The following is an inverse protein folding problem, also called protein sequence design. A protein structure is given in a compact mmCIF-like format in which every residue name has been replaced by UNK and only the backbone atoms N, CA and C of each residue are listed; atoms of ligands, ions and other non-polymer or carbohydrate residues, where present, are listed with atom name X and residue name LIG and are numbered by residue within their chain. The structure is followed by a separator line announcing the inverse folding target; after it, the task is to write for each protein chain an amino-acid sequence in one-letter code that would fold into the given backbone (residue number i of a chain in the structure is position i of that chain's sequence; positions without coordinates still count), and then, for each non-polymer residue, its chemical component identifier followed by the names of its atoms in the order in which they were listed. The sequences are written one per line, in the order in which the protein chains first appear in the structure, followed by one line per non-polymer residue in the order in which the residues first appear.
data_IF_808758791027
#
_entry.id   IF_808758791027
#
_cell.length_a   1.000
_cell.length_b   1.000
_cell.length_c   1.000
_cell.angle_alpha   90.00
_cell.angle_beta   90.00
_cell.angle_gamma   90.00
#
_symmetry.space_group_name_H-M   'P 1'
#
loop_
_entity.id
_entity.type
_entity.pdbx_description
1 polymer ?
#
# COMPACT_ATOMS: atom_id res chain seq x y z
N UNK A 1 6.54 12.11 -1.37
CA UNK A 1 4.74 11.85 -1.87
C UNK A 1 4.93 13.45 -2.06
N UNK A 2 3.93 13.38 -3.18
CA UNK A 2 3.29 14.70 -3.81
C UNK A 2 2.00 14.89 -3.89
N UNK A 3 1.51 15.86 -3.96
CA UNK A 3 0.13 15.96 -3.96
C UNK A 3 -0.65 16.49 -5.23
N UNK A 4 -0.64 15.62 -6.23
CA UNK A 4 -1.44 16.11 -7.79
C UNK A 4 -2.49 16.57 -7.97
N UNK A 5 -3.80 15.96 -7.37
CA UNK A 5 -4.95 16.72 -7.19
C UNK A 5 -5.79 16.21 -5.75
N UNK A 6 -6.78 16.70 -5.68
CA UNK A 6 -7.56 15.79 -4.60
C UNK A 6 -7.40 14.70 -4.36
N UNK A 7 -7.30 14.14 -2.85
CA UNK A 7 -7.06 12.69 -2.67
C UNK A 7 -5.78 11.51 -3.93
N UNK A 8 -5.28 12.84 -4.44
CA UNK A 8 -4.38 11.82 -6.06
C UNK A 8 -3.05 12.08 -5.36
N UNK A 9 -1.94 11.32 -5.16
CA UNK A 9 -0.55 11.62 -4.37
C UNK A 9 -0.13 10.88 -5.39
N UNK A 10 1.02 11.26 -5.99
CA UNK A 10 2.52 10.82 -6.40
C UNK A 10 3.35 10.46 -5.91
N UNK A 11 4.44 9.04 -5.91
CA UNK A 11 5.39 8.45 -5.11
C UNK A 11 6.33 8.35 -5.80
N UNK A 12 7.20 8.05 -5.73
CA UNK A 12 8.70 6.95 -5.78
C UNK A 12 9.05 6.08 -4.95
N UNK A 13 8.93 5.03 -5.52
CA UNK A 13 9.34 4.05 -4.81
C UNK A 13 10.52 3.22 -4.41
N UNK A 14 11.60 2.78 -4.00
CA UNK A 14 13.01 1.88 -4.29
C UNK A 14 12.68 1.28 -3.27
N UNK A 15 12.31 -0.33 -4.04
CA UNK A 15 12.53 -1.36 -2.98
C UNK A 15 13.84 -2.15 -3.29
N UNK A 16 14.19 -2.79 -2.75
CA UNK A 16 15.99 -3.11 -2.84
C UNK A 16 15.45 -4.80 -2.25
N UNK A 17 14.29 -5.58 -2.17
CA UNK A 17 14.41 -6.70 -1.62
C UNK A 17 14.13 -8.04 -2.43
N UNK A 18 14.88 -8.56 -2.28
CA UNK A 18 14.86 -9.88 -3.45
C UNK A 18 15.05 -9.81 -4.46
N UNK A 19 14.40 -10.38 -4.96
CA UNK A 19 14.10 -10.44 -6.65
C UNK A 19 12.94 -9.14 -7.21
N UNK A 20 12.51 -8.60 -6.01
CA UNK A 20 11.80 -7.35 -6.14
C UNK A 20 12.64 -6.52 -6.11
N UNK A 21 13.48 -6.08 -6.83
CA UNK A 21 14.82 -4.80 -6.71
C UNK A 21 14.38 -4.10 -8.12
N UNK A 22 14.03 -2.81 -7.71
CA UNK A 22 13.77 -1.51 -8.75
C UNK A 22 13.16 -0.87 -8.57
N UNK A 23 13.33 0.41 -9.03
CA UNK A 23 13.09 1.94 -8.74
C UNK A 23 11.24 1.57 -9.29
N UNK A 24 10.40 2.35 -8.80
CA UNK A 24 8.96 2.15 -9.14
C UNK A 24 8.52 3.22 -8.93
N UNK A 25 7.73 4.50 -9.89
CA UNK A 25 7.04 5.69 -9.86
C UNK A 25 5.29 5.17 -9.86
N UNK A 26 4.31 5.66 -9.28
CA UNK A 26 3.61 5.35 -8.69
C UNK A 26 2.38 6.51 -8.31
N UNK A 27 1.00 6.47 -8.81
CA UNK A 27 0.14 6.99 -7.99
C UNK A 27 -0.92 6.11 -7.27
N UNK A 28 -1.46 7.09 -5.97
CA UNK A 28 -2.49 6.87 -5.10
C UNK A 28 -3.55 7.49 -5.12
N UNK A 29 -5.05 6.65 -5.41
CA UNK A 29 -5.88 7.85 -5.36
C UNK A 29 -7.10 7.10 -4.11
N UNK A 30 -7.16 8.06 -3.52
CA UNK A 30 -8.57 7.95 -2.29
C UNK A 30 -9.84 7.86 -2.40
N UNK A 31 -10.46 6.94 -2.53
CA UNK A 31 -12.11 7.03 -3.09
C UNK A 31 -13.06 6.13 -2.11
N UNK A 32 -14.06 6.71 -2.41
CA UNK A 32 -15.50 5.62 -1.78
C UNK A 32 -15.64 6.39 -0.19
N UNK A 33 -14.80 7.24 0.36
CA UNK A 33 -14.65 8.01 1.89
C UNK A 33 -15.96 7.95 2.75
N UNK A 34 -16.25 7.01 3.97
CA UNK A 34 -17.28 6.59 4.29
C UNK A 34 -16.35 7.39 5.97
N UNK A 35 -16.36 8.18 6.05
CA UNK A 35 -15.50 8.65 8.06
C UNK A 35 -16.60 8.25 8.99
N UNK A 36 -16.13 7.71 10.12
CA UNK A 36 -14.75 7.56 9.87
C UNK A 36 -14.13 6.27 9.74
N UNK A 37 -15.47 5.53 9.12
CA UNK A 37 -15.42 3.90 8.92
C UNK A 37 -14.14 3.04 7.90
N UNK A 38 -14.18 3.85 6.87
CA UNK A 38 -13.56 3.18 5.69
C UNK A 38 -13.54 3.94 4.67
N UNK A 39 -12.48 3.40 3.48
CA UNK A 39 -12.10 4.03 2.23
C UNK A 39 -11.46 3.37 1.58
N UNK A 40 -11.14 3.22 0.18
CA UNK A 40 -10.53 2.92 -1.06
C UNK A 40 -9.37 3.45 -0.90
N UNK A 41 -8.31 2.59 -1.47
CA UNK A 41 -7.40 3.52 -2.33
C UNK A 41 -6.92 2.40 -3.53
N UNK A 42 -6.84 3.46 -4.81
CA UNK A 42 -6.20 2.67 -5.91
C UNK A 42 -5.29 3.02 -6.04
N UNK A 43 -4.07 2.05 -6.59
CA UNK A 43 -2.96 2.35 -6.59
C UNK A 43 -2.14 1.86 -7.79
N UNK A 44 -1.18 2.50 -8.54
CA UNK A 44 -0.87 2.09 -9.78
C UNK A 44 0.89 2.15 -9.49
N UNK A 45 1.66 1.71 -10.34
CA UNK A 45 2.96 1.49 -9.95
C UNK A 45 3.79 1.21 -11.33
N UNK A 46 5.03 1.51 -11.77
CA UNK A 46 5.49 1.34 -12.87
C UNK A 46 6.89 1.46 -12.99
N UNK A 47 7.51 0.52 -13.09
CA UNK A 47 8.99 0.59 -13.04
C UNK A 47 10.12 -0.38 -13.82
N UNK A 48 11.30 -0.25 -14.25
CA UNK A 48 11.69 -0.85 -15.05
C UNK A 48 11.71 -2.37 -15.20
N UNK A 49 11.38 -2.86 -13.78
CA UNK A 49 10.97 -4.62 -13.41
C UNK A 49 9.88 -4.47 -14.25
N UNK A 50 8.88 -4.08 -14.09
CA UNK A 50 7.60 -4.69 -14.25
C UNK A 50 6.25 -3.04 -14.24
N UNK A 51 5.07 -3.59 -13.84
CA UNK A 51 4.32 -3.22 -13.41
C UNK A 51 3.19 -3.81 -11.92
N UNK A 52 2.39 -2.59 -11.06
CA UNK A 52 1.36 -3.07 -10.15
C UNK A 52 0.13 -2.11 -10.43
N UNK A 53 -0.40 -2.95 -10.26
CA UNK A 53 -1.84 -1.96 -9.99
C UNK A 53 -2.59 -2.85 -9.15
N UNK A 54 -3.43 -2.16 -7.98
CA UNK A 54 -4.44 -3.03 -6.84
C UNK A 54 -5.49 -1.95 -6.40
N UNK A 55 -6.16 -2.48 -6.19
CA UNK A 55 -7.49 -1.60 -5.02
C UNK A 55 -7.71 -2.33 -3.39
N UNK A 56 -7.46 -1.25 -2.51
CA UNK A 56 -7.58 -1.88 -1.26
C UNK A 56 -8.58 -1.27 -0.85
N UNK A 57 -9.32 -1.98 0.23
CA UNK A 57 -10.66 -1.44 1.30
C UNK A 57 -9.84 -1.44 2.24
N UNK A 58 -10.05 -0.21 3.19
CA UNK A 58 -9.52 0.24 4.62
C UNK A 58 -10.92 0.10 5.15
N UNK A 59 -10.72 -0.32 6.37
CA UNK A 59 -11.99 -0.76 7.30
C UNK A 59 -11.30 -0.24 8.75
N UNK A 60 -11.47 0.42 9.21
CA UNK A 60 -11.84 1.07 10.96
C UNK A 60 -12.90 0.87 11.72
N UNK A 61 -12.50 0.30 12.57
CA UNK A 61 -13.41 -0.02 13.89
C UNK A 61 -12.97 0.57 15.40
N UNK A 62 -13.62 0.37 16.41
CA UNK A 62 -13.09 -0.20 17.36
C UNK A 62 -12.89 -1.19 18.08
N UNK A 63 -11.66 -0.93 18.60
CA UNK A 63 -10.73 -2.07 19.64
C UNK A 63 -10.97 -2.63 20.48
N UNK A 64 -11.21 -3.88 21.09
CA UNK A 64 -10.63 -4.01 22.81
C UNK A 64 -9.81 -2.84 23.70
N UNK A 65 -9.81 -2.30 24.39
CA UNK A 65 -8.80 -1.63 25.25
C UNK A 65 -8.84 -0.11 24.65
N UNK A 66 -10.14 0.16 23.88
CA UNK A 66 -10.20 2.15 23.67
C UNK A 66 -8.89 1.96 22.12
N UNK A 67 -8.52 1.16 21.84
CA UNK A 67 -7.68 1.47 20.44
C UNK A 67 -8.26 1.46 19.07
N UNK A 68 -8.11 2.02 17.67
CA UNK A 68 -8.97 1.36 16.19
C UNK A 68 -8.20 0.22 16.18
N UNK A 69 -9.06 -0.77 15.63
CA UNK A 69 -8.63 -2.02 14.36
C UNK A 69 -8.57 -1.41 13.37
N UNK A 70 -7.72 -1.80 12.47
CA UNK A 70 -7.69 -1.60 11.63
C UNK A 70 -7.63 -2.88 10.33
N UNK A 71 -8.60 -2.45 9.23
CA UNK A 71 -8.65 -4.56 8.63
C UNK A 71 -8.57 -3.69 7.27
N UNK A 72 -8.03 -4.41 6.55
CA UNK A 72 -7.62 -4.18 5.17
C UNK A 72 -7.75 -5.68 3.76
N UNK A 73 -7.97 -5.41 2.99
CA UNK A 73 -8.03 -6.47 1.59
C UNK A 73 -7.79 -5.88 0.24
N UNK A 74 -6.53 -6.76 -0.16
CA UNK A 74 -6.24 -5.68 -1.00
C UNK A 74 -6.24 -6.58 -2.58
N UNK A 75 -6.88 -6.34 -3.78
CA UNK A 75 -6.62 -6.83 -4.94
C UNK A 75 -5.47 -6.56 -5.82
N UNK A 76 -4.39 -6.92 -6.07
CA UNK A 76 -3.22 -6.52 -6.68
C UNK A 76 -2.78 -7.81 -8.27
N UNK A 77 -2.89 -6.61 -9.59
CA UNK A 77 -2.06 -7.66 -10.34
C UNK A 77 -0.27 -7.06 -10.61
N UNK A 78 0.07 -7.94 -10.83
CA UNK A 78 1.63 -8.01 -11.18
C UNK A 78 1.98 -8.48 -12.26
N UNK A 79 2.60 -7.54 -13.11
CA UNK A 79 2.79 -8.05 -14.41
C UNK A 79 4.33 -7.47 -14.43
N UNK A 80 5.24 -7.87 -15.61
CA UNK A 80 6.47 -7.80 -16.56
C UNK A 80 7.34 -9.05 -15.55
N UNK A 81 8.82 -8.46 -15.94
CA UNK A 81 9.52 -9.48 -15.58
C UNK A 81 9.67 -9.82 -13.56
N UNK A 82 9.44 -8.40 -12.81
CA UNK A 82 8.67 -9.01 -11.41
C UNK A 82 7.68 -9.89 -11.35
N UNK A 83 6.50 -10.20 -12.29
CA UNK A 83 6.02 -11.30 -11.52
C UNK A 83 6.49 -12.49 -11.79
N UNK A 84 7.52 -12.79 -12.35
CA UNK A 84 8.31 -14.42 -12.61
C UNK A 84 9.10 -14.81 -11.20
N UNK A 85 9.08 -13.65 -10.20
CA UNK A 85 9.89 -14.42 -8.93
C UNK A 85 8.62 -14.45 -8.25
N UNK A 86 7.32 -14.96 -8.26
CA UNK A 86 6.24 -15.89 -7.93
C UNK A 86 5.85 -15.59 -7.07
N UNK A 87 4.33 -15.82 -6.63
CA UNK A 87 3.60 -15.43 -5.88
C UNK A 87 4.29 -15.30 -4.90
N UNK A 88 5.00 -16.75 -3.94
CA UNK A 88 5.38 -16.61 -2.34
C UNK A 88 6.64 -15.40 -1.84
N UNK A 89 7.03 -15.01 -3.09
CA UNK A 89 8.29 -14.13 -3.20
C UNK A 89 7.87 -12.65 -3.38
N UNK A 90 6.42 -12.58 -4.02
CA UNK A 90 5.87 -11.14 -3.79
C UNK A 90 4.64 -11.15 -2.72
N UNK A 91 4.47 -12.31 -2.19
CA UNK A 91 3.45 -12.32 -0.89
C UNK A 91 4.03 -11.76 0.16
N UNK A 92 5.56 -12.36 0.79
CA UNK A 92 6.63 -11.73 1.54
C UNK A 92 7.19 -10.48 1.39
N UNK A 93 7.52 -9.91 0.11
CA UNK A 93 7.68 -8.77 0.02
C UNK A 93 6.26 -7.43 0.35
N UNK A 94 5.02 -7.72 -0.05
CA UNK A 94 3.99 -7.00 0.29
C UNK A 94 3.58 -7.31 1.74
N UNK A 95 3.87 -8.34 2.51
CA UNK A 95 3.41 -9.00 4.16
C UNK A 95 4.71 -7.33 4.40
N UNK A 96 5.77 -7.86 4.11
CA UNK A 96 7.06 -6.71 4.98
C UNK A 96 6.75 -5.13 5.05
N UNK A 97 6.01 -4.69 3.70
CA UNK A 97 5.67 -3.33 2.93
C UNK A 97 4.76 -3.08 3.82
N UNK A 98 3.58 -3.81 4.48
CA UNK A 98 2.37 -3.64 4.52
C UNK A 98 2.66 -3.25 6.51
N UNK A 99 3.86 -4.42 7.23
CA UNK A 99 4.05 -4.37 8.18
C UNK A 99 4.85 -3.19 8.70
N UNK A 100 5.90 -2.69 7.92
CA UNK A 100 6.39 -1.06 8.15
C UNK A 100 5.43 -0.15 7.84
N UNK A 101 4.94 -0.25 7.10
CA UNK A 101 3.56 0.61 6.87
C UNK A 101 2.96 1.38 8.22
N UNK A 102 2.19 0.43 8.85
CA UNK A 102 1.52 -0.21 10.12
C UNK A 102 1.89 0.07 11.11
N UNK A 103 3.14 -0.13 11.50
CA UNK A 103 4.67 -0.02 12.59
C UNK A 103 4.75 1.26 12.59
N UNK A 104 5.15 1.58 11.52
CA UNK A 104 5.32 4.00 11.12
C UNK A 104 4.15 4.29 11.75
N UNK A 105 3.12 4.38 11.16
CA UNK A 105 1.59 4.72 11.81
C UNK A 105 1.21 4.50 12.56
N UNK A 106 1.46 3.44 13.44
CA UNK A 106 1.52 3.50 14.87
C UNK A 106 2.09 4.15 15.92
N UNK A 107 3.81 4.17 15.35
CA UNK A 107 4.74 5.50 16.01
C UNK A 107 4.34 6.93 15.78
N UNK A 108 3.94 7.24 14.63
CA UNK A 108 3.42 8.38 14.90
C UNK A 108 2.39 8.70 15.55
N UNK A 109 1.10 7.65 15.58
CA UNK A 109 -0.27 8.16 16.21
C UNK A 109 0.06 8.49 16.94
N UNK A 110 1.12 7.48 18.47
CA UNK A 110 1.41 7.66 19.96
C UNK A 110 2.45 8.80 19.60
N UNK A 111 3.10 9.70 19.29
CA UNK A 111 3.71 10.83 19.52
C UNK A 111 2.91 11.99 19.34
N UNK A 112 1.59 11.67 19.59
CA UNK A 112 0.46 13.05 19.35
C UNK A 112 -0.49 12.99 20.78
#
# INVERSE_FOLDING_TARGET
LEAIAPEEYKATMKVGVGGVKGTFEGKVKITEKKPPESYKLAVEGTGGPGFVRGETVITLSDAEGGGTRVAYSADVQVGGLIASVGQRMLGGVAKMMADKFFGKMSEMLQDT
#
